data_IF_815135425985
#
_entry.id   IF_815135425985
#
_cell.length_a   1.000
_cell.length_b   1.000
_cell.length_c   1.000
_cell.angle_alpha   90.00
_cell.angle_beta   90.00
_cell.angle_gamma   90.00
#
_symmetry.space_group_name_H-M   'P 1'
#
loop_
_entity.id
_entity.type
_entity.pdbx_description
1 polymer ?
#
# COMPACT_ATOMS: atom_id res chain seq x y z
N UNK A 1 28.74 -14.44 43.96
CA UNK A 1 28.45 -13.23 43.64
C UNK A 1 27.72 -12.77 41.87
N UNK A 2 28.08 -14.31 41.37
CA UNK A 2 27.58 -14.67 39.58
C UNK A 2 25.98 -14.97 39.43
N UNK A 3 25.45 -15.05 40.09
CA UNK A 3 23.58 -15.35 39.64
C UNK A 3 23.09 -13.66 39.80
N UNK A 4 23.47 -13.59 40.77
CA UNK A 4 23.20 -12.24 40.17
C UNK A 4 22.92 -10.84 38.73
N UNK A 5 24.06 -11.26 38.71
CA UNK A 5 25.22 -10.55 37.86
C UNK A 5 24.64 -10.92 36.62
N UNK A 6 24.04 -12.20 36.51
CA UNK A 6 23.65 -13.14 35.33
C UNK A 6 22.10 -12.56 35.01
N UNK A 7 21.69 -12.17 36.01
CA UNK A 7 20.05 -12.32 36.08
C UNK A 7 20.03 -10.80 35.75
N UNK A 8 20.75 -9.61 36.08
CA UNK A 8 20.90 -8.00 35.64
C UNK A 8 20.90 -8.46 34.11
N UNK A 9 21.95 -8.48 33.76
CA UNK A 9 22.34 -8.85 32.45
C UNK A 9 21.46 -9.05 31.18
N UNK A 10 20.79 -10.14 31.88
CA UNK A 10 19.42 -11.04 31.36
C UNK A 10 18.18 -10.03 30.84
N UNK A 11 17.65 -9.41 32.07
CA UNK A 11 16.63 -7.92 32.40
C UNK A 11 17.44 -7.04 30.96
N UNK A 12 18.43 -6.46 31.14
CA UNK A 12 18.87 -5.44 30.31
C UNK A 12 18.65 -5.81 29.08
N UNK A 13 19.22 -7.19 28.47
CA UNK A 13 18.82 -6.95 27.32
C UNK A 13 17.24 -7.10 26.82
N UNK A 14 16.68 -7.85 27.64
CA UNK A 14 15.30 -8.02 27.88
C UNK A 14 14.40 -6.43 27.54
N UNK A 15 14.64 -5.80 27.98
CA UNK A 15 14.26 -4.33 28.04
C UNK A 15 14.73 -3.41 26.80
N UNK A 16 16.37 -3.71 26.65
CA UNK A 16 16.96 -3.43 25.17
C UNK A 16 16.02 -3.66 24.11
N UNK A 17 15.62 -5.49 23.98
CA UNK A 17 14.86 -5.92 22.56
C UNK A 17 13.27 -5.33 22.79
N UNK A 18 12.81 -4.88 23.92
CA UNK A 18 11.66 -4.16 23.58
C UNK A 18 11.18 -3.19 23.12
N UNK A 19 12.30 -2.15 23.83
CA UNK A 19 12.65 -0.70 23.28
C UNK A 19 12.90 -0.91 22.27
N UNK A 20 13.38 -1.28 21.30
CA UNK A 20 13.81 -1.75 20.01
C UNK A 20 12.63 -2.28 19.11
N UNK A 21 12.18 -3.24 19.48
CA UNK A 21 10.82 -3.48 19.02
C UNK A 21 9.81 -2.43 19.00
N UNK A 22 9.69 -1.57 20.09
CA UNK A 22 8.31 -1.00 20.06
C UNK A 22 9.49 0.73 19.44
N UNK A 23 10.61 1.06 19.17
CA UNK A 23 10.87 1.57 18.34
C UNK A 23 10.76 1.83 16.83
N UNK A 24 10.84 0.06 16.38
CA UNK A 24 10.39 -0.09 14.96
C UNK A 24 8.98 0.07 14.86
N UNK A 25 7.85 -0.07 15.62
CA UNK A 25 6.36 -0.01 15.38
C UNK A 25 6.31 1.37 15.66
N UNK A 26 6.64 2.04 16.44
CA UNK A 26 6.58 3.53 16.49
C UNK A 26 6.63 4.24 15.05
N UNK A 27 7.88 3.82 14.39
CA UNK A 27 8.96 4.40 13.07
C UNK A 27 7.65 3.93 12.05
N UNK A 28 6.82 2.85 12.27
CA UNK A 28 6.02 2.47 11.21
C UNK A 28 4.43 3.08 11.06
N UNK A 29 4.60 4.08 12.42
CA UNK A 29 2.83 3.93 12.87
C UNK A 29 3.33 5.73 12.11
N UNK A 30 4.64 6.59 12.71
CA UNK A 30 4.77 7.63 12.47
C UNK A 30 4.96 8.38 10.68
N UNK A 31 5.52 7.09 9.78
CA UNK A 31 5.43 7.29 8.66
C UNK A 31 3.82 7.14 7.49
N UNK A 32 3.12 6.34 8.47
CA UNK A 32 1.93 6.37 8.35
C UNK A 32 0.86 7.72 8.25
N UNK A 33 0.92 8.08 9.28
CA UNK A 33 0.80 9.54 10.01
C UNK A 33 1.01 10.55 8.70
N UNK A 34 2.38 10.50 8.81
CA UNK A 34 2.77 11.30 7.59
C UNK A 34 2.57 11.42 5.79
N UNK A 35 2.40 10.17 5.67
CA UNK A 35 1.84 9.66 4.67
C UNK A 35 -0.05 10.33 4.53
N UNK A 36 -0.49 10.00 5.21
CA UNK A 36 -1.95 10.43 5.54
C UNK A 36 -1.80 11.97 5.36
N UNK A 37 -1.01 12.07 6.76
CA UNK A 37 -1.41 13.85 6.41
C UNK A 37 -0.79 14.93 5.24
N UNK A 38 -0.03 14.38 4.55
CA UNK A 38 0.49 14.58 2.97
C UNK A 38 -0.39 14.19 1.97
N UNK A 39 -1.39 13.26 2.15
CA UNK A 39 -2.09 13.21 1.13
C UNK A 39 -3.64 14.30 0.89
N UNK A 40 -4.11 14.36 2.47
CA UNK A 40 -4.74 15.43 3.02
C UNK A 40 -4.20 16.82 2.65
N UNK A 41 -3.51 17.10 2.91
CA UNK A 41 -2.58 18.70 2.19
C UNK A 41 -2.63 18.30 0.56
N UNK A 42 -2.66 17.45 -0.04
CA UNK A 42 -2.60 17.31 -1.83
C UNK A 42 -4.25 17.51 -1.95
N UNK A 43 -4.63 16.69 -1.25
CA UNK A 43 -6.60 16.89 -1.64
C UNK A 43 -6.76 18.42 -1.09
N UNK A 44 -6.45 19.25 -0.08
CA UNK A 44 -6.79 20.38 0.35
C UNK A 44 -6.29 21.20 -1.01
N UNK A 45 -5.33 21.32 -1.21
CA UNK A 45 -3.96 21.95 -2.17
C UNK A 45 -5.15 22.12 -3.49
N UNK A 46 -5.61 20.97 -3.52
CA UNK A 46 -6.56 20.97 -5.01
C UNK A 46 -7.56 21.43 -5.39
N UNK A 47 -8.50 21.33 -3.41
CA UNK A 47 -9.74 21.76 -3.59
C UNK A 47 -9.65 23.36 -3.81
N UNK A 48 -9.00 23.69 -3.09
CA UNK A 48 -8.71 25.30 -3.52
C UNK A 48 -8.05 26.20 -4.60
N UNK A 49 -7.24 25.06 -5.94
CA UNK A 49 -6.90 25.36 -7.04
C UNK A 49 -8.27 25.01 -7.74
N UNK A 50 -9.46 24.34 -7.38
CA UNK A 50 -10.43 24.09 -8.71
C UNK A 50 -10.93 24.79 -8.25
N UNK A 51 -11.45 25.59 -6.56
CA UNK A 51 -11.97 26.69 -6.57
C UNK A 51 -12.13 28.05 -7.28
N UNK A 52 -10.49 28.47 -8.26
CA UNK A 52 -9.32 29.47 -8.62
C UNK A 52 -9.35 29.48 -9.74
N UNK A 53 -9.11 27.71 -10.27
CA UNK A 53 -8.48 27.85 -12.14
C UNK A 53 -9.47 27.59 -13.12
N UNK A 54 -9.81 28.98 -14.03
CA UNK A 54 -9.39 28.41 -15.31
C UNK A 54 -8.25 28.00 -15.60
N UNK A 55 -7.95 26.82 -15.86
CA UNK A 55 -6.56 26.69 -16.96
C UNK A 55 -5.68 26.00 -16.22
N UNK A 56 -5.81 25.02 -15.84
CA UNK A 56 -4.34 24.25 -14.82
C UNK A 56 -3.87 23.53 -15.97
N UNK A 57 -3.01 23.49 -16.48
CA UNK A 57 -1.55 22.70 -17.30
C UNK A 57 -1.84 21.85 -16.63
N UNK A 58 -2.05 20.41 -17.09
CA UNK A 58 -1.68 19.12 -16.95
C UNK A 58 -0.36 18.77 -16.84
N UNK A 59 0.69 18.63 -15.46
CA UNK A 59 1.60 18.76 -15.29
C UNK A 59 1.45 17.14 -15.33
N UNK A 60 2.84 16.23 -15.77
CA UNK A 60 2.97 14.72 -15.23
C UNK A 60 3.21 14.80 -14.40
N UNK A 61 2.71 14.02 -13.56
CA UNK A 61 3.14 14.02 -12.06
C UNK A 61 4.64 12.87 -11.86
N UNK A 62 5.40 14.22 -11.94
CA UNK A 62 6.97 13.49 -11.56
C UNK A 62 6.43 12.60 -9.93
N UNK A 63 6.95 11.21 -9.87
CA UNK A 63 6.95 10.66 -9.07
C UNK A 63 8.00 10.34 -7.88
N UNK A 64 7.03 11.06 -6.62
CA UNK A 64 8.89 10.88 -6.05
C UNK A 64 8.79 9.62 -4.87
N UNK A 65 9.63 8.94 -4.86
CA UNK A 65 9.30 7.63 -4.05
C UNK A 65 9.35 8.08 -2.36
N UNK A 66 8.28 7.24 -2.06
CA UNK A 66 7.55 7.46 -0.71
C UNK A 66 6.71 8.37 -1.02
N UNK A 67 6.14 9.35 -2.19
CA UNK A 67 5.46 10.26 -1.99
C UNK A 67 3.36 9.48 -1.73
N UNK A 68 2.79 10.15 -1.25
CA UNK A 68 1.19 9.80 -1.09
C UNK A 68 0.96 9.93 -2.66
N UNK A 69 0.24 8.69 -3.05
CA UNK A 69 -0.11 8.61 -4.80
C UNK A 69 -1.68 8.49 -4.81
N UNK A 70 -1.92 7.69 -4.05
CA UNK A 70 -3.91 7.32 -3.57
C UNK A 70 -4.04 6.95 -2.45
N UNK A 71 -5.48 6.86 -2.95
CA UNK A 71 -6.32 6.35 -1.50
C UNK A 71 -6.59 5.20 -1.69
N UNK A 72 -6.53 3.74 -0.90
CA UNK A 72 -7.02 2.49 -1.29
C UNK A 72 -7.64 2.25 0.11
N UNK A 73 -9.37 1.48 -0.28
CA UNK A 73 -10.01 1.30 0.80
C UNK A 73 -10.53 -0.45 0.40
N UNK A 74 -10.06 -1.32 0.69
CA UNK A 74 -10.60 -2.32 0.97
C UNK A 74 -11.93 -3.03 2.06
N UNK A 75 -13.38 -2.67 2.16
CA UNK A 75 -14.59 -2.93 2.71
C UNK A 75 -14.53 -4.25 3.54
N UNK A 76 -14.09 -5.35 2.51
CA UNK A 76 -14.41 -6.81 3.04
C UNK A 76 -13.04 -6.93 4.24
N UNK A 77 -11.42 -6.44 4.27
CA UNK A 77 -11.19 -6.55 5.46
C UNK A 77 -10.62 -5.26 6.42
N UNK A 78 -11.35 -4.39 6.20
CA UNK A 78 -11.55 -3.24 6.91
C UNK A 78 -10.04 -2.29 6.17
N UNK A 79 -9.61 -2.09 5.58
CA UNK A 79 -8.13 -1.84 4.96
C UNK A 79 -8.29 -0.37 4.60
N UNK A 80 -7.86 0.48 4.84
CA UNK A 80 -7.96 2.39 5.04
C UNK A 80 -6.41 2.50 4.53
N UNK A 81 -5.87 2.99 3.54
CA UNK A 81 -4.54 3.00 3.78
C UNK A 81 -4.02 4.40 2.28
N UNK A 82 -2.91 4.85 2.71
CA UNK A 82 -2.68 5.72 1.39
C UNK A 82 -1.38 4.88 1.18
N UNK A 83 -1.50 4.92 -0.48
CA UNK A 83 -0.67 4.16 -1.26
C UNK A 83 0.05 5.08 -1.66
N UNK A 84 1.45 4.57 -1.12
CA UNK A 84 2.59 5.47 -1.36
C UNK A 84 3.41 4.98 -2.75
N UNK A 85 4.38 6.01 -3.45
CA UNK A 85 5.07 5.72 -4.59
C UNK A 85 6.40 5.07 -4.12
N UNK A 86 6.51 3.61 -4.83
CA UNK A 86 7.80 2.45 -4.39
C UNK A 86 7.32 1.71 -3.68
N UNK A 87 8.26 0.57 -3.90
CA UNK A 87 7.78 -1.17 -3.71
C UNK A 87 9.31 -1.04 -2.50
N UNK A 88 10.10 -0.14 -2.07
CA UNK A 88 11.23 -0.01 -1.23
C UNK A 88 10.60 -0.61 0.70
N UNK A 89 11.81 -1.31 0.88
CA UNK A 89 11.26 -0.95 2.27
C UNK A 89 10.92 -0.28 3.20
N UNK A 90 11.47 0.99 2.52
CA UNK A 90 11.07 2.83 2.82
C UNK A 90 9.46 3.04 2.79
N UNK A 91 8.91 2.98 1.74
CA UNK A 91 7.74 2.84 1.49
C UNK A 91 6.83 2.03 2.27
N UNK A 92 7.16 0.94 1.74
CA UNK A 92 6.19 -0.33 2.06
C UNK A 92 6.31 -0.14 3.88
N UNK A 93 6.98 0.68 4.59
CA UNK A 93 6.81 0.86 5.54
C UNK A 93 6.00 2.26 6.21
N UNK A 94 5.52 2.79 5.15
CA UNK A 94 4.43 4.22 5.37
C UNK A 94 3.41 3.40 4.49
N UNK A 95 2.94 2.81 3.74
CA UNK A 95 1.77 2.31 3.25
C UNK A 95 1.98 1.07 2.49
N UNK A 96 0.88 0.97 1.41
CA UNK A 96 0.59 0.01 0.66
C UNK A 96 1.56 0.90 -0.64
N UNK A 97 2.37 -0.02 -1.95
CA UNK A 97 3.47 1.08 -2.09
C UNK A 97 2.86 0.40 -3.96
N UNK A 98 2.89 1.87 -4.45
CA UNK A 98 2.90 1.46 -5.94
C UNK A 98 3.87 1.26 -6.49
N UNK A 99 4.04 0.06 -7.26
CA UNK A 99 5.02 -0.63 -8.01
C UNK A 99 5.80 0.79 -9.51
N UNK A 100 6.69 1.38 -9.57
CA UNK A 100 7.24 2.35 -10.11
C UNK A 100 6.94 1.64 -11.51
N UNK A 101 6.51 2.30 -12.77
CA UNK A 101 6.26 1.89 -13.92
C UNK A 101 5.07 1.32 -14.39
N UNK A 102 4.33 0.58 -12.88
CA UNK A 102 2.94 0.54 -13.52
C UNK A 102 2.56 1.89 -13.58
N UNK A 103 0.92 2.01 -13.99
CA UNK A 103 -0.27 2.26 -14.65
C UNK A 103 -0.66 3.28 -12.82
N UNK A 104 -0.99 4.10 -12.77
CA UNK A 104 -1.95 4.64 -11.78
C UNK A 104 -2.96 4.07 -11.79
N UNK A 105 -3.68 4.06 -10.33
CA UNK A 105 -5.16 3.10 -10.33
C UNK A 105 -5.58 4.36 -10.75
N UNK A 106 -6.87 3.75 -12.10
CA UNK A 106 -7.64 4.38 -13.13
C UNK A 106 -7.51 4.68 -14.22
N UNK A 107 -5.73 4.80 -14.35
CA UNK A 107 -5.44 4.77 -15.93
C UNK A 107 -5.37 3.51 -16.56
N UNK A 108 -5.27 3.61 -17.92
CA UNK A 108 -5.29 2.31 -18.53
C UNK A 108 -3.82 1.68 -18.39
N UNK A 109 -3.55 0.46 -18.62
CA UNK A 109 -2.50 -0.45 -17.70
C UNK A 109 -2.87 -1.43 -16.67
N UNK A 110 -2.04 -1.78 -15.88
CA UNK A 110 -2.25 -2.43 -15.03
C UNK A 110 -0.95 -1.53 -14.10
N UNK A 111 -2.14 -1.05 -12.99
CA UNK A 111 -1.55 -0.65 -11.54
C UNK A 111 -1.42 -1.81 -10.62
N UNK A 112 -0.04 -1.83 -10.31
CA UNK A 112 0.60 -2.93 -8.89
C UNK A 112 0.77 -1.81 -7.81
N UNK A 113 -0.17 -2.50 -6.87
CA UNK A 113 0.10 -2.08 -5.28
C UNK A 113 0.58 -3.18 -4.85
N UNK A 114 1.69 -3.20 -3.71
CA UNK A 114 2.10 -4.41 -3.13
C UNK A 114 2.36 -3.83 -1.70
N UNK A 115 2.32 -4.33 -1.11
CA UNK A 115 2.10 -4.67 0.65
C UNK A 115 3.30 -5.90 1.35
N UNK A 116 3.55 -5.87 2.56
CA UNK A 116 3.71 -6.89 3.61
C UNK A 116 2.63 -7.58 3.74
N UNK A 117 2.58 -8.62 4.19
CA UNK A 117 1.97 -10.00 4.62
C UNK A 117 1.48 -9.17 6.46
N UNK A 118 2.46 -9.10 6.94
CA UNK A 118 2.40 -8.69 8.75
C UNK A 118 1.65 -7.48 8.81
N UNK A 119 1.55 -6.69 7.63
CA UNK A 119 1.01 -5.34 8.12
C UNK A 119 -0.16 -4.95 7.28
N UNK A 120 -0.01 -3.74 6.41
CA UNK A 120 -1.14 -3.71 5.51
C UNK A 120 -2.34 -4.50 5.12
N UNK A 121 -1.50 -5.52 4.44
CA UNK A 121 -2.39 -6.70 3.64
C UNK A 121 -2.24 -7.92 4.24
N UNK A 122 -2.05 -8.14 5.79
CA UNK A 122 -2.13 -9.23 7.02
C UNK A 122 -3.43 -9.61 6.85
N UNK A 123 -4.61 -8.83 5.58
CA UNK A 123 -6.03 -9.76 6.26
C UNK A 123 -6.27 -9.93 3.89
N UNK A 124 -4.89 -9.81 3.64
CA UNK A 124 -5.38 -9.81 2.00
C UNK A 124 -5.79 -10.68 1.48
N UNK A 125 -5.80 -12.19 2.38
CA UNK A 125 -5.84 -13.53 2.06
C UNK A 125 -7.27 -14.09 2.32
N UNK A 126 -8.24 -13.26 3.10
CA UNK A 126 -9.52 -12.90 2.96
C UNK A 126 -10.16 -12.64 2.26
N UNK A 127 -9.46 -11.93 0.89
CA UNK A 127 -10.24 -11.58 -0.28
C UNK A 127 -10.63 -12.42 -1.16
N UNK A 128 -11.70 -12.69 -2.05
CA UNK A 128 -12.16 -13.45 -2.62
C UNK A 128 -12.91 -12.76 -3.96
N UNK A 129 -13.14 -13.78 -5.22
CA UNK A 129 -13.31 -12.83 -6.09
C UNK A 129 -14.97 -12.51 -6.07
N UNK A 130 -15.34 -11.54 -6.45
CA UNK A 130 -16.78 -10.57 -6.32
C UNK A 130 -16.83 -9.22 -5.26
N UNK A 131 -15.19 -9.56 -4.53
CA UNK A 131 -15.01 -8.44 -3.97
C UNK A 131 -14.79 -7.07 -4.09
N UNK A 132 -15.06 -5.86 -3.37
CA UNK A 132 -14.79 -4.66 -3.85
C UNK A 132 -13.55 -3.83 -3.16
N UNK A 133 -12.58 -3.42 -4.04
CA UNK A 133 -11.74 -2.54 -3.92
C UNK A 133 -12.06 -0.90 -4.30
N UNK A 134 -11.44 0.00 -3.92
CA UNK A 134 -11.95 1.44 -3.93
C UNK A 134 -10.10 2.13 -3.64
N UNK A 135 -9.96 2.51 -5.22
CA UNK A 135 -8.87 3.79 -4.99
C UNK A 135 -9.43 4.70 -5.19
N UNK A 136 -8.78 6.16 -4.87
CA UNK A 136 -9.04 7.49 -4.99
C UNK A 136 -7.73 7.94 -5.29
N UNK A 137 -7.69 8.92 -6.32
CA UNK A 137 -6.60 9.65 -6.73
C UNK A 137 -7.21 10.99 -7.02
N UNK A 138 -5.80 12.09 -7.56
CA UNK A 138 -6.21 12.95 -7.43
C UNK A 138 -6.99 13.45 -8.67
N UNK A 139 -7.09 12.39 -9.85
CA UNK A 139 -7.69 12.94 -10.92
C UNK A 139 -9.15 11.90 -10.46
N UNK A 140 -9.55 11.18 -9.62
CA UNK A 140 -10.80 10.20 -9.54
C UNK A 140 -10.94 9.24 -9.05
N UNK A 141 -12.15 8.89 -8.59
CA UNK A 141 -12.19 7.59 -7.71
C UNK A 141 -12.62 6.49 -8.98
N UNK A 142 -12.10 4.99 -8.80
CA UNK A 142 -12.49 4.12 -8.94
C UNK A 142 -12.76 2.91 -8.33
N UNK A 143 -14.14 2.34 -8.26
CA UNK A 143 -14.46 1.22 -8.20
C UNK A 143 -13.92 0.01 -8.60
N UNK A 144 -13.57 -0.95 -8.04
CA UNK A 144 -13.12 -2.33 -8.68
C UNK A 144 -13.63 -3.60 -8.05
N UNK A 145 -13.81 -4.13 -8.89
CA UNK A 145 -14.28 -5.69 -8.10
C UNK A 145 -13.12 -6.98 -8.57
N UNK A 146 -12.54 -7.83 -7.85
CA UNK A 146 -11.77 -8.74 -7.66
C UNK A 146 -12.39 -9.50 -8.69
N UNK A 147 -11.27 -9.65 -10.31
CA UNK A 147 -11.71 -10.47 -10.98
C UNK A 147 -11.26 -12.21 -10.55
N UNK A 148 -10.03 -12.01 -10.42
CA UNK A 148 -9.17 -13.44 -10.29
C UNK A 148 -8.35 -13.18 -8.89
N UNK A 149 -8.06 -14.34 -8.21
CA UNK A 149 -7.09 -14.76 -7.32
C UNK A 149 -6.17 -15.79 -7.92
N UNK A 150 -5.06 -15.51 -7.72
CA UNK A 150 -4.01 -16.50 -7.95
C UNK A 150 -2.40 -16.56 -6.67
N UNK A 151 -2.51 -17.74 -6.48
CA UNK A 151 -1.23 -18.23 -5.90
C UNK A 151 0.32 -18.42 -6.88
N UNK A 152 1.08 -17.72 -7.09
CA UNK A 152 2.08 -17.76 -7.68
C UNK A 152 3.56 -17.97 -7.65
N UNK A 153 4.62 -18.40 -8.12
CA UNK A 153 5.60 -18.38 -7.40
C UNK A 153 6.14 -16.97 -7.25
N UNK A 154 7.55 -16.48 -6.55
CA UNK A 154 8.01 -15.55 -6.16
C UNK A 154 8.80 -15.02 -6.81
N UNK A 155 9.03 -15.41 -8.24
CA UNK A 155 9.97 -14.94 -9.13
C UNK A 155 8.61 -14.23 -10.41
N UNK A 156 7.79 -14.57 -9.89
CA UNK A 156 6.12 -14.05 -11.52
C UNK A 156 5.97 -12.61 -11.15
N UNK A 157 6.46 -12.33 -12.18
CA UNK A 157 6.14 -10.95 -12.43
C UNK A 157 4.38 -10.36 -12.23
N UNK A 158 4.21 -9.43 -11.26
CA UNK A 158 2.98 -8.69 -10.69
C UNK A 158 2.42 -8.07 -12.30
N UNK A 159 3.43 -7.00 -12.96
CA UNK A 159 3.18 -6.26 -14.01
C UNK A 159 3.16 -6.98 -15.03
N UNK A 160 2.43 -6.70 -15.96
CA UNK A 160 2.20 -6.97 -17.34
C UNK A 160 1.23 -6.36 -17.92
N UNK A 161 1.38 -5.90 -19.17
CA UNK A 161 0.50 -5.09 -20.41
C UNK A 161 -0.74 -5.34 -20.31
N UNK A 162 -1.74 -4.55 -20.32
CA UNK A 162 -2.62 -4.60 -20.31
C UNK A 162 -3.55 -3.55 -21.44
N UNK A 163 -4.47 -3.90 -22.26
CA UNK A 163 -5.44 -2.85 -22.99
C UNK A 163 -6.21 -2.07 -22.48
N UNK A 164 -6.59 -2.34 -21.20
CA UNK A 164 -7.51 -2.03 -20.34
C UNK A 164 -7.03 -1.39 -18.63
N UNK A 165 -7.83 -0.43 -18.46
CA UNK A 165 -7.08 -0.68 -16.60
C UNK A 165 -7.38 -1.39 -15.66
N UNK A 166 -6.52 -1.98 -15.06
CA UNK A 166 -6.31 -3.18 -14.15
C UNK A 166 -5.68 -2.52 -12.98
N UNK A 167 -6.16 -2.95 -11.69
CA UNK A 167 -5.47 -3.24 -10.70
C UNK A 167 -5.00 -4.50 -9.91
N UNK A 168 -4.04 -4.77 -9.46
CA UNK A 168 -3.34 -5.89 -9.05
C UNK A 168 -2.59 -5.60 -7.68
N UNK A 169 -3.09 -6.04 -6.64
CA UNK A 169 -3.03 -6.25 -5.43
C UNK A 169 -1.87 -7.46 -4.78
N UNK A 170 -0.59 -7.08 -4.54
CA UNK A 170 0.34 -8.36 -4.49
C UNK A 170 0.85 -8.20 -3.29
N UNK A 171 0.94 -9.58 -2.32
CA UNK A 171 1.38 -9.88 -0.93
C UNK A 171 2.45 -10.73 -1.06
N UNK A 172 2.96 -10.90 -0.12
CA UNK A 172 3.75 -12.49 0.38
C UNK A 172 3.27 -13.65 0.83
N UNK A 173 3.18 -14.54 0.15
CA UNK A 173 2.25 -15.68 0.50
C UNK A 173 3.15 -16.90 1.02
N UNK A 174 2.66 -17.91 1.95
CA UNK A 174 1.27 -17.60 2.53
C UNK A 174 1.82 -16.03 3.72
N UNK A 175 0.21 -15.56 3.59
CA UNK A 175 0.19 -14.31 4.65
C UNK A 175 0.77 -15.00 5.91
N UNK A 176 -0.18 -15.85 6.75
CA UNK A 176 0.55 -16.43 7.65
C UNK A 176 1.74 -17.26 7.57
N UNK A 177 2.89 -16.99 7.88
CA UNK A 177 3.53 -17.65 7.58
C UNK A 177 5.63 -17.39 8.81
N UNK A 178 5.98 -18.30 8.69
CA UNK A 178 7.61 -18.25 9.70
C UNK A 178 8.66 -17.81 8.59
N UNK A 179 9.21 -17.13 8.89
CA UNK A 179 10.61 -16.80 7.86
C UNK A 179 9.89 -16.14 6.18
N UNK A 180 10.77 -16.25 5.51
CA UNK A 180 10.77 -16.16 3.60
C UNK A 180 9.40 -16.87 3.32
N UNK A 181 8.82 -16.28 2.50
CA UNK A 181 7.49 -16.65 1.75
C UNK A 181 8.11 -16.98 1.08
N UNK A 182 7.80 -18.33 0.50
CA UNK A 182 7.97 -18.85 -1.02
C UNK A 182 7.35 -18.32 -2.15
N UNK A 183 6.33 -18.21 -1.76
CA UNK A 183 4.93 -17.55 -3.04
C UNK A 183 4.27 -16.00 -2.87
N UNK A 184 3.67 -15.71 -3.66
CA UNK A 184 2.70 -14.58 -3.89
C UNK A 184 1.29 -14.67 -3.72
N UNK A 185 0.58 -13.91 -3.12
CA UNK A 185 -0.66 -13.99 -3.80
C UNK A 185 -0.93 -12.48 -4.63
N UNK A 186 -2.09 -13.10 -5.90
CA UNK A 186 -1.89 -11.64 -6.69
C UNK A 186 -3.69 -11.92 -6.84
N UNK A 187 -4.20 -10.86 -6.58
CA UNK A 187 -5.74 -10.35 -6.73
C UNK A 187 -5.64 -9.41 -7.95
N UNK A 188 -6.27 -9.95 -9.04
CA UNK A 188 -6.59 -8.42 -10.19
C UNK A 188 -8.12 -8.40 -10.08
N UNK A 189 -8.14 -6.89 -10.12
CA UNK A 189 -9.80 -6.40 -10.37
C UNK A 189 -10.14 -5.55 -11.20
N UNK A 190 -10.92 -5.38 -11.73
CA UNK A 190 -11.41 -4.82 -13.20
C UNK A 190 -12.32 -3.68 -12.52
N UNK A 191 -12.29 -2.29 -13.24
CA UNK A 191 -13.23 -1.27 -13.10
C UNK A 191 -14.68 -1.57 -13.00
N UNK A 192 -15.31 -1.28 -11.94
CA UNK A 192 -16.81 -0.73 -12.46
C UNK A 192 -17.53 0.18 -12.22
N UNK A 193 -16.86 0.93 -11.76
CA UNK A 193 -17.39 2.50 -11.96
C UNK A 193 -16.02 3.50 -11.93
N UNK A 194 -16.17 4.82 -11.92
CA UNK A 194 -14.73 5.53 -12.79
C UNK A 194 -16.25 7.00 -11.94
N UNK A 195 -15.98 7.86 -11.07
CA UNK A 195 -16.06 8.64 -11.09
C UNK A 195 -14.97 10.08 -10.93
N UNK A 196 -15.32 10.71 -12.23
CA UNK A 196 -13.87 11.87 -12.30
C UNK A 196 -14.35 12.61 -10.77
N UNK A 197 -13.18 13.36 -10.24
CA UNK A 197 -13.03 14.02 -9.29
C UNK A 197 -13.08 15.96 -10.64
N UNK A 198 -13.89 16.61 -10.31
CA UNK A 198 -14.21 17.79 -10.69
C UNK A 198 -13.54 18.75 -10.00
#
# INVERSE_FOLDING_TARGET
MTRRALGSGLYAVGVGLLLYSAAILARGALARDKARNAWEQLEARRAVASAGASFAVRATPTFVAGAPLAHLVIPRIGLDEIVVEGVDGTALNAGPGHLPGSAIPGERGNAVVSAHRDRHFSNLDRMAVGDTVITETLTGRVTWVVSSRKVVGRGTPALYDTPTAVLTLTTCWPVRYFGSAPDRLLLVAIPVERTPRT
#
